data_IF_148982732260
#
_entry.id   IF_148982732260
#
_cell.length_a   1.000
_cell.length_b   1.000
_cell.length_c   1.000
_cell.angle_alpha   90.00
_cell.angle_beta   90.00
_cell.angle_gamma   90.00
#
_symmetry.space_group_name_H-M   'P 1'
#
loop_
_entity.id
_entity.type
_entity.pdbx_description
1 polymer ?
#
# COMPACT_ATOMS: atom_id res chain seq x y z
N UNK A 1 4.19 -7.86 -34.22
CA UNK A 1 4.26 -6.74 -33.55
C UNK A 1 2.61 -7.35 -33.29
N UNK A 2 2.25 -7.94 -32.58
CA UNK A 2 0.74 -7.99 -31.51
C UNK A 2 0.88 -6.60 -30.55
N UNK A 3 -0.22 -5.88 -31.28
CA UNK A 3 -0.56 -4.84 -30.05
C UNK A 3 -1.40 -5.76 -29.33
N UNK A 4 -1.37 -5.67 -27.91
CA UNK A 4 -2.38 -6.06 -26.60
C UNK A 4 -3.33 -5.30 -26.40
N UNK A 5 -4.65 -5.42 -27.02
CA UNK A 5 -5.74 -4.43 -26.34
C UNK A 5 -5.62 -5.29 -25.10
N UNK A 6 -5.53 -4.45 -23.75
CA UNK A 6 -6.07 -4.74 -22.45
C UNK A 6 -7.80 -4.14 -22.51
N UNK A 7 -8.36 -5.20 -21.99
CA UNK A 7 -10.01 -4.70 -22.12
C UNK A 7 -9.85 -3.75 -20.83
N UNK A 8 -10.74 -2.82 -21.27
CA UNK A 8 -11.66 -1.50 -20.88
C UNK A 8 -12.08 -2.00 -19.08
N UNK A 9 -11.84 -1.50 -18.33
CA UNK A 9 -12.75 -1.96 -17.01
C UNK A 9 -13.63 -1.59 -17.16
N UNK A 10 -14.34 -2.41 -16.30
CA UNK A 10 -16.26 -1.98 -16.42
C UNK A 10 -16.02 -1.14 -15.07
N UNK A 11 -16.27 0.33 -15.39
CA UNK A 11 -17.38 0.78 -14.25
C UNK A 11 -18.07 0.34 -12.60
N UNK A 12 -17.41 0.77 -12.02
CA UNK A 12 -18.33 0.12 -10.70
C UNK A 12 -19.36 0.73 -10.46
N UNK A 13 -20.55 0.13 -10.28
CA UNK A 13 -21.90 1.20 -10.30
C UNK A 13 -21.47 2.10 -9.01
N UNK A 14 -21.23 3.40 -8.95
CA UNK A 14 -21.02 3.87 -7.55
C UNK A 14 -22.59 4.50 -7.00
N UNK A 15 -22.63 3.46 -5.29
CA UNK A 15 -23.68 4.07 -4.34
C UNK A 15 -23.81 3.42 -3.28
N UNK A 16 -23.16 3.75 -2.51
CA UNK A 16 -23.20 3.33 -1.49
C UNK A 16 -22.65 4.26 -0.21
N UNK A 17 -23.41 3.86 1.07
CA UNK A 17 -23.23 5.04 2.22
C UNK A 17 -21.81 4.33 3.48
N UNK A 18 -21.16 4.86 3.97
CA UNK A 18 -19.93 4.72 4.69
C UNK A 18 -21.00 5.71 6.04
N UNK A 19 -21.91 5.46 7.03
CA UNK A 19 -22.34 6.22 7.63
C UNK A 19 -24.01 6.87 7.55
N UNK A 20 -24.81 5.92 6.36
CA UNK A 20 -26.00 6.34 6.55
C UNK A 20 -25.91 7.71 5.22
N UNK A 21 -25.13 8.26 4.76
CA UNK A 21 -25.29 9.35 3.71
C UNK A 21 -23.78 9.12 2.93
N UNK A 22 -24.44 9.25 1.60
CA UNK A 22 -23.88 8.74 0.40
C UNK A 22 -22.40 9.73 0.48
N UNK A 23 -21.47 8.88 0.29
CA UNK A 23 -19.73 9.53 -0.23
C UNK A 23 -19.58 10.59 -0.60
N UNK A 24 -20.87 10.62 -2.01
CA UNK A 24 -20.99 11.77 -2.71
C UNK A 24 -21.50 13.00 -2.53
N UNK A 25 -22.26 12.92 -1.11
CA UNK A 25 -22.94 14.09 -0.62
C UNK A 25 -22.27 14.61 0.96
N UNK A 26 -21.09 13.55 1.19
CA UNK A 26 -20.62 14.06 3.09
C UNK A 26 -20.01 15.51 2.01
N UNK A 27 -19.76 15.99 3.11
CA UNK A 27 -18.34 17.35 3.06
C UNK A 27 -17.57 16.84 3.50
N UNK A 28 -16.05 17.30 2.66
CA UNK A 28 -14.64 17.28 1.96
C UNK A 28 -14.30 17.05 3.58
N UNK A 29 -14.59 17.71 4.44
CA UNK A 29 -14.23 18.07 6.09
C UNK A 29 -13.93 16.70 6.46
N UNK A 30 -14.35 15.11 6.00
CA UNK A 30 -14.59 13.78 6.94
C UNK A 30 -14.25 12.92 6.30
N UNK A 31 -12.51 12.02 6.19
CA UNK A 31 -12.27 11.37 6.14
C UNK A 31 -12.56 9.86 6.48
N UNK A 32 -12.70 8.97 5.60
CA UNK A 32 -12.97 7.32 5.96
C UNK A 32 -12.41 6.52 6.41
N UNK A 33 -13.17 5.27 6.95
CA UNK A 33 -11.91 4.58 7.06
C UNK A 33 -11.25 3.79 6.15
N UNK A 34 -11.90 3.72 4.48
CA UNK A 34 -11.75 3.16 3.25
C UNK A 34 -10.30 4.15 2.88
N UNK A 35 -10.40 5.44 3.32
CA UNK A 35 -9.50 6.36 3.15
C UNK A 35 -8.03 5.78 3.62
N UNK A 36 -8.03 5.59 5.02
CA UNK A 36 -6.97 4.92 5.79
C UNK A 36 -6.52 3.73 5.35
N UNK A 37 -7.44 2.84 5.19
CA UNK A 37 -6.78 1.54 4.68
C UNK A 37 -6.25 1.41 3.07
N UNK A 38 -6.38 2.88 2.24
CA UNK A 38 -6.05 2.74 0.79
C UNK A 38 -4.85 3.01 1.16
N UNK A 39 -4.07 4.03 1.37
CA UNK A 39 -3.06 4.77 2.02
C UNK A 39 -2.11 3.62 2.85
N UNK A 40 -2.96 3.17 3.70
CA UNK A 40 -1.89 1.88 4.31
C UNK A 40 -1.09 0.94 3.83
N UNK A 41 -2.18 0.19 2.89
CA UNK A 41 -1.74 -0.98 1.89
C UNK A 41 -0.72 -0.43 1.29
N UNK A 42 -0.89 1.15 0.61
CA UNK A 42 -0.06 1.84 -0.79
C UNK A 42 1.90 1.58 0.13
N UNK A 43 1.42 1.69 1.34
CA UNK A 43 2.45 2.01 2.67
C UNK A 43 3.40 0.50 2.76
N UNK A 44 2.52 -0.30 2.50
CA UNK A 44 2.78 -1.43 2.93
C UNK A 44 2.52 -1.99 4.62
N UNK A 45 2.06 -1.27 5.14
CA UNK A 45 2.55 -0.83 6.48
C UNK A 45 1.02 -1.92 6.93
N UNK A 46 0.88 -2.97 8.22
CA UNK A 46 0.39 -3.74 8.66
C UNK A 46 -0.37 -3.07 9.73
N UNK A 47 -2.04 -3.15 10.10
CA UNK A 47 -2.52 -2.30 11.00
C UNK A 47 -1.77 -1.89 12.52
N UNK A 48 -0.79 -3.04 12.57
CA UNK A 48 -0.25 -3.46 13.67
C UNK A 48 1.43 -2.31 13.50
N UNK A 49 1.44 -2.21 12.37
CA UNK A 49 2.35 -1.18 12.28
C UNK A 49 1.91 0.17 12.54
N UNK A 50 1.10 0.36 11.76
CA UNK A 50 0.25 1.83 11.69
C UNK A 50 -0.41 2.22 12.98
N UNK A 51 -0.72 1.60 14.05
CA UNK A 51 -1.72 1.69 14.83
C UNK A 51 -0.91 2.69 16.23
N UNK A 52 0.32 2.25 16.50
CA UNK A 52 1.57 2.67 17.50
C UNK A 52 1.62 4.18 16.84
N UNK A 53 2.06 4.38 15.58
CA UNK A 53 2.17 5.49 15.02
C UNK A 53 1.22 6.30 15.46
N UNK A 54 0.25 6.44 15.16
CA UNK A 54 -1.29 7.07 15.42
C UNK A 54 -1.23 7.33 17.01
N UNK A 55 -1.04 6.21 17.64
CA UNK A 55 -1.06 6.36 19.60
C UNK A 55 -2.37 5.28 19.40
N UNK A 56 -2.75 4.59 18.34
CA UNK A 56 -4.00 3.92 18.45
C UNK A 56 -4.08 2.41 19.23
N UNK A 57 -4.99 1.92 19.35
CA UNK A 57 -5.28 0.82 19.91
C UNK A 57 -5.22 -0.27 18.61
N UNK A 58 -4.03 -1.54 18.17
CA UNK A 58 -4.70 -2.13 17.28
C UNK A 58 -5.94 -2.95 17.12
N UNK A 59 -6.25 -3.65 17.77
CA UNK A 59 -7.21 -3.91 18.33
C UNK A 59 -8.65 -3.19 17.86
N UNK A 60 -8.79 -2.16 18.24
CA UNK A 60 -9.73 -1.11 17.92
C UNK A 60 -9.58 -0.62 16.58
N UNK A 61 -8.19 -0.36 16.04
CA UNK A 61 -7.89 0.13 14.56
C UNK A 61 -8.56 -1.18 13.91
N UNK A 62 -8.55 -2.24 14.08
CA UNK A 62 -8.59 -3.25 13.32
C UNK A 62 -10.43 -3.79 13.12
N UNK A 63 -10.82 -3.07 14.31
CA UNK A 63 -12.63 -3.16 14.10
C UNK A 63 -13.00 -2.39 13.40
N UNK A 64 -12.34 -1.19 13.00
CA UNK A 64 -12.91 -0.52 12.34
C UNK A 64 -12.54 -0.58 10.64
N UNK A 65 -11.56 -1.05 10.36
CA UNK A 65 -11.12 -1.18 9.23
C UNK A 65 -11.43 -2.23 8.37
N UNK A 66 -12.17 -3.41 9.36
CA UNK A 66 -12.76 -4.57 8.84
C UNK A 66 -14.14 -4.33 8.88
N UNK A 67 -15.29 -3.68 9.40
CA UNK A 67 -16.59 -3.71 9.44
C UNK A 67 -17.02 -4.69 10.55
N UNK A 68 -16.55 -6.07 10.12
CA UNK A 68 -16.98 -7.42 10.58
C UNK A 68 -15.92 -8.00 12.45
N UNK A 69 -15.91 -7.64 13.12
CA UNK A 69 -15.25 -8.46 14.39
C UNK A 69 -14.71 -9.95 14.07
N UNK A 70 -15.59 -10.52 13.36
CA UNK A 70 -15.14 -11.84 12.80
C UNK A 70 -13.85 -11.43 11.47
N UNK A 71 -13.93 -10.64 11.17
CA UNK A 71 -12.66 -10.64 9.85
C UNK A 71 -11.39 -10.15 11.00
N UNK A 72 -11.64 -9.49 11.79
CA UNK A 72 -10.43 -9.59 12.76
C UNK A 72 -9.58 -11.02 13.25
N UNK A 73 -7.89 -10.55 12.85
CA UNK A 73 -7.10 -12.18 13.61
C UNK A 73 -7.14 -12.10 14.22
N UNK A 74 -7.49 -13.56 15.12
CA UNK A 74 -8.15 -13.41 16.79
C UNK A 74 -6.66 -13.56 17.77
N UNK A 75 -5.78 -12.13 17.61
CA UNK A 75 -5.00 -11.82 18.55
C UNK A 75 -5.01 -10.85 19.25
N UNK A 76 -6.32 -10.30 18.59
CA UNK A 76 -6.15 -8.63 19.52
C UNK A 76 -7.42 -8.54 20.16
N UNK A 77 -6.83 -9.12 21.91
CA UNK A 77 -7.79 -8.71 23.05
C UNK A 77 -7.59 -8.03 23.82
N UNK A 78 -7.93 -6.80 23.53
CA UNK A 78 -7.13 -5.22 24.62
C UNK A 78 -8.16 -4.28 24.52
N UNK A 79 -9.31 -4.38 24.29
CA UNK A 79 -10.14 -2.97 24.34
C UNK A 79 -10.44 -2.88 25.47
N UNK A 80 -9.49 -1.10 26.27
CA UNK A 80 -9.97 -0.17 26.75
C UNK A 80 -9.21 1.24 26.70
N UNK A 81 -7.89 1.39 26.01
CA UNK A 81 -7.55 2.55 25.63
C UNK A 81 -7.63 3.63 24.95
N UNK A 82 -8.14 3.10 23.83
CA UNK A 82 -8.20 3.91 22.58
C UNK A 82 -9.73 5.43 22.67
N UNK A 83 -10.15 5.02 23.47
CA UNK A 83 -11.75 5.69 23.10
C UNK A 83 -11.28 7.08 24.26
N UNK A 84 -10.45 7.01 24.76
CA UNK A 84 -9.51 8.59 25.47
C UNK A 84 -9.19 9.26 24.71
N UNK A 85 -8.66 9.00 23.06
CA UNK A 85 -7.98 9.89 22.46
C UNK A 85 -9.71 10.35 21.40
N UNK A 86 -10.19 9.11 20.96
CA UNK A 86 -11.43 9.03 19.94
C UNK A 86 -12.59 9.92 20.73
N UNK A 87 -12.80 10.04 22.04
CA UNK A 87 -13.76 10.85 22.64
C UNK A 87 -13.21 12.46 23.32
N UNK A 88 -11.82 12.52 23.17
CA UNK A 88 -11.21 13.97 23.37
C UNK A 88 -11.11 14.89 22.10
N UNK A 89 -11.64 14.64 20.81
CA UNK A 89 -11.98 15.39 19.62
C UNK A 89 -13.40 14.78 19.27
N UNK A 90 -14.24 15.82 18.41
CA UNK A 90 -15.22 15.53 18.18
C UNK A 90 -15.65 14.90 16.49
N UNK A 91 -14.62 13.80 17.11
CA UNK A 91 -15.00 12.39 16.10
C UNK A 91 -16.16 11.44 15.99
N UNK A 92 -16.91 10.97 14.96
CA UNK A 92 -17.82 10.29 14.97
C UNK A 92 -17.09 8.65 14.91
N UNK A 93 -17.41 7.62 15.66
CA UNK A 93 -16.74 6.35 15.13
C UNK A 93 -16.61 6.15 13.83
N UNK A 94 -17.46 6.33 12.49
CA UNK A 94 -17.51 6.57 11.66
C UNK A 94 -16.22 7.25 10.48
N UNK A 95 -15.69 8.19 11.23
CA UNK A 95 -14.49 9.23 10.18
C UNK A 95 -13.10 8.96 11.29
N UNK A 96 -12.18 8.89 10.14
CA UNK A 96 -10.67 9.10 10.34
C UNK A 96 -10.62 10.82 10.67
N UNK A 97 -9.73 10.46 11.18
CA UNK A 97 -9.14 12.10 11.63
C UNK A 97 -8.61 12.84 10.52
N UNK A 98 -8.59 14.07 9.69
CA UNK A 98 -7.77 14.52 8.95
C UNK A 98 -6.02 14.56 8.99
N UNK A 99 -5.53 14.53 10.31
CA UNK A 99 -4.43 14.44 10.58
C UNK A 99 -3.78 13.14 10.81
N UNK A 100 -4.76 11.93 10.41
CA UNK A 100 -4.17 10.34 10.34
C UNK A 100 -4.18 10.26 8.72
N UNK A 101 -4.53 10.87 8.08
CA UNK A 101 -4.44 11.08 6.47
C UNK A 101 -3.23 11.76 6.72
N UNK A 102 -3.26 12.96 7.00
CA UNK A 102 -2.19 13.65 6.56
C UNK A 102 -0.82 12.95 7.02
N UNK A 103 -0.91 12.26 8.17
CA UNK A 103 0.40 11.78 8.58
C UNK A 103 0.87 10.61 7.42
N UNK A 104 -0.32 9.98 6.88
CA UNK A 104 0.05 8.89 5.54
C UNK A 104 0.37 9.74 4.40
N UNK A 105 0.17 10.84 4.11
CA UNK A 105 0.14 11.72 3.46
C UNK A 105 1.46 11.71 3.21
N UNK A 106 2.47 12.41 4.33
CA UNK A 106 3.46 12.88 4.86
C UNK A 106 4.59 11.51 4.56
N UNK A 107 3.81 10.09 4.99
CA UNK A 107 4.78 9.40 4.70
C UNK A 107 5.02 8.48 3.03
N UNK A 108 3.73 8.78 2.57
CA UNK A 108 3.65 8.33 1.12
C UNK A 108 4.67 9.58 0.02
N UNK A 109 4.72 10.81 0.32
CA UNK A 109 5.59 11.67 0.28
C UNK A 109 7.22 11.38 0.14
N UNK A 110 7.78 10.86 1.78
CA UNK A 110 9.09 10.21 1.65
C UNK A 110 8.84 9.28 1.18
N UNK A 111 7.99 8.45 0.78
CA UNK A 111 8.57 6.82 -0.31
C UNK A 111 8.27 7.46 -1.54
N UNK A 112 7.37 8.26 -2.08
CA UNK A 112 7.94 8.42 -3.47
C UNK A 112 9.15 9.78 -3.55
N UNK A 113 9.59 10.34 -3.08
CA UNK A 113 10.91 11.16 -3.15
C UNK A 113 12.50 10.12 -2.67
N UNK A 114 12.14 9.39 -1.64
CA UNK A 114 13.41 8.28 -2.13
C UNK A 114 13.31 7.66 -2.81
N UNK A 115 11.91 7.19 -3.41
CA UNK A 115 12.19 6.32 -5.03
C UNK A 115 12.44 6.82 -6.06
N UNK A 116 11.74 8.43 -6.37
CA UNK A 116 12.48 9.41 -7.28
C UNK A 116 14.61 9.54 -7.01
N UNK A 117 14.82 10.32 -6.17
CA UNK A 117 16.15 9.98 -5.44
C UNK A 117 16.33 9.13 -6.09
N UNK A 118 16.47 7.82 -5.59
CA UNK A 118 17.47 6.03 -6.26
C UNK A 118 17.13 6.10 -7.89
N UNK A 119 15.99 6.52 -8.34
CA UNK A 119 15.78 6.40 -9.91
C UNK A 119 16.60 6.99 -10.44
N UNK A 120 16.75 8.88 -10.16
CA UNK A 120 17.93 9.70 -10.73
C UNK A 120 19.25 9.65 -10.48
N UNK A 121 19.77 8.72 -9.16
CA UNK A 121 21.18 8.64 -8.94
C UNK A 121 21.23 7.23 -8.76
N UNK A 122 20.66 6.23 -9.94
CA UNK A 122 21.02 5.39 -10.71
C UNK A 122 21.62 5.28 -11.63
N UNK A 123 23.14 4.87 -11.69
CA UNK A 123 24.20 4.75 -13.17
C UNK A 123 23.21 4.69 -14.39
N UNK A 124 23.80 5.14 -15.47
CA UNK A 124 23.27 5.24 -16.74
C UNK A 124 23.95 3.79 -17.35
N UNK A 125 24.30 3.15 -16.94
CA UNK A 125 24.96 1.68 -17.49
C UNK A 125 25.77 0.85 -16.07
N UNK A 126 25.48 -0.16 -16.82
CA UNK A 126 25.80 -1.33 -16.20
C UNK A 126 24.62 -2.09 -15.34
N UNK A 127 24.85 -2.61 -14.09
CA UNK A 127 24.09 -2.92 -13.18
C UNK A 127 23.70 -2.28 -11.79
N UNK A 128 22.48 -1.55 -11.84
CA UNK A 128 22.06 -1.01 -10.85
C UNK A 128 22.15 -1.36 -9.01
N UNK A 129 22.77 -0.99 -8.40
CA UNK A 129 22.73 -1.36 -7.16
C UNK A 129 21.77 -0.42 -6.10
N UNK A 130 21.06 -1.05 -5.26
CA UNK A 130 20.11 -0.57 -4.57
C UNK A 130 20.39 -0.86 -3.15
N UNK A 131 20.62 -0.34 -2.27
CA UNK A 131 20.89 -0.17 -0.73
C UNK A 131 19.79 0.22 -0.14
N UNK A 132 19.25 -1.14 1.26
CA UNK A 132 18.27 -0.51 1.84
C UNK A 132 19.47 -0.67 3.13
N UNK A 133 18.62 0.43 4.15
CA UNK A 133 19.38 0.17 5.66
C UNK A 133 19.07 -0.96 6.32
N UNK A 134 20.14 -1.45 6.95
CA UNK A 134 20.13 -2.77 7.69
C UNK A 134 19.47 -3.24 8.97
N UNK A 135 18.76 -2.11 9.78
CA UNK A 135 17.88 -2.21 10.74
C UNK A 135 17.30 -1.08 10.80
N UNK A 136 16.13 -0.81 11.91
CA UNK A 136 15.38 0.40 12.39
C UNK A 136 16.54 1.34 12.53
N UNK A 137 17.51 1.26 13.69
CA UNK A 137 18.65 2.16 13.87
C UNK A 137 19.18 2.58 12.75
N UNK A 138 19.86 2.03 12.19
CA UNK A 138 20.65 3.20 10.34
C UNK A 138 19.67 3.38 10.21
N UNK A 139 18.10 3.13 9.80
CA UNK A 139 17.08 4.31 8.75
C UNK A 139 16.98 5.33 9.91
N UNK A 140 16.78 5.37 10.72
CA UNK A 140 16.36 6.00 11.78
C UNK A 140 17.60 7.24 11.97
N UNK A 141 19.05 6.80 12.29
CA UNK A 141 19.85 7.75 11.78
C UNK A 141 20.54 8.14 10.58
N UNK A 142 19.91 7.24 9.06
CA UNK A 142 19.97 8.26 8.43
C UNK A 142 18.86 9.01 7.80
N UNK A 143 17.51 9.14 8.58
CA UNK A 143 16.62 9.82 8.15
C UNK A 143 16.57 10.03 9.60
N UNK A 144 16.87 11.10 9.51
CA UNK A 144 16.50 11.53 11.77
C UNK A 144 15.34 13.06 11.65
N UNK A 145 14.66 12.89 9.77
CA UNK A 145 13.51 14.04 10.10
C UNK A 145 12.62 12.86 9.46
N UNK A 146 12.68 11.58 9.22
CA UNK A 146 11.43 10.72 9.09
C UNK A 146 10.71 10.16 10.58
N UNK A 147 9.72 11.23 10.76
CA UNK A 147 9.18 10.98 12.42
C UNK A 147 7.82 11.61 11.97
N UNK A 148 7.11 10.70 12.82
CA UNK A 148 4.94 11.25 12.70
C UNK A 148 5.50 12.41 13.22
N UNK A 149 4.32 13.41 12.55
CA UNK A 149 4.39 14.82 13.21
C UNK A 149 3.51 14.59 14.65
N UNK A 150 2.55 13.97 14.88
CA UNK A 150 1.72 13.71 15.82
C UNK A 150 2.83 13.38 17.28
N UNK A 151 3.70 12.47 16.79
CA UNK A 151 3.97 11.50 18.04
C UNK A 151 5.19 11.60 18.04
N UNK A 152 5.81 12.45 16.64
CA UNK A 152 7.59 12.02 16.56
C UNK A 152 8.15 10.91 17.04
N UNK A 153 7.05 9.91 16.53
CA UNK A 153 7.71 8.69 16.11
C UNK A 153 8.42 8.43 14.71
N UNK A 154 10.05 7.64 15.30
CA UNK A 154 10.66 7.13 13.67
C UNK A 154 9.81 6.39 13.13
N UNK A 155 9.60 7.26 11.93
CA UNK A 155 8.98 6.21 10.32
C UNK A 155 9.54 4.67 10.22
N UNK A 156 8.63 3.77 10.15
CA UNK A 156 9.34 2.15 9.97
C UNK A 156 10.32 2.26 8.89
N UNK A 157 11.43 1.77 9.29
CA UNK A 157 12.15 0.89 7.88
C UNK A 157 11.54 0.93 6.56
N UNK A 158 10.34 -0.13 6.74
CA UNK A 158 9.39 -0.67 5.70
C UNK A 158 9.28 -0.18 5.07
N UNK A 159 9.41 1.33 5.22
CA UNK A 159 8.99 2.81 4.01
C UNK A 159 9.81 3.00 3.10
N UNK A 160 11.72 2.83 3.52
CA UNK A 160 12.10 2.89 2.60
C UNK A 160 12.54 1.35 2.24
N UNK A 161 11.78 0.16 2.50
CA UNK A 161 11.68 -1.08 1.62
C UNK A 161 10.79 -0.83 0.41
N UNK A 162 9.98 -0.18 0.88
CA UNK A 162 8.51 0.10 -0.06
C UNK A 162 9.33 1.09 -1.31
N UNK A 163 9.97 2.04 -0.94
CA UNK A 163 10.51 2.84 -1.91
C UNK A 163 11.80 2.42 -3.12
N UNK A 164 12.47 1.28 -2.02
CA UNK A 164 13.49 1.02 -3.02
C UNK A 164 12.77 -0.06 -3.53
N UNK A 165 11.43 -0.86 -3.35
CA UNK A 165 11.02 -1.98 -4.63
C UNK A 165 10.32 -1.18 -5.27
N UNK A 166 10.00 -0.01 -5.61
CA UNK A 166 9.03 0.92 -6.15
C UNK A 166 10.10 1.56 -7.50
N UNK A 167 11.15 2.11 -6.74
CA UNK A 167 12.43 2.28 -7.38
C UNK A 167 13.17 1.33 -8.51
N UNK A 168 13.14 -0.02 -7.60
CA UNK A 168 13.85 -0.99 -8.26
C UNK A 168 12.83 -1.62 -9.70
N UNK A 169 11.37 -1.60 -9.23
CA UNK A 169 10.62 -2.14 -10.48
C UNK A 169 10.20 -0.97 -11.83
N UNK A 170 10.47 0.53 -11.02
CA UNK A 170 10.45 1.59 -12.45
C UNK A 170 12.04 1.20 -13.25
N UNK A 171 13.26 0.80 -12.15
CA UNK A 171 14.12 1.16 -13.60
C UNK A 171 14.23 -0.02 -14.39
N UNK A 172 13.54 -1.17 -13.47
CA UNK A 172 13.17 -2.88 -14.21
C UNK A 172 12.47 -2.38 -15.74
N UNK A 173 11.64 -1.45 -15.45
CA UNK A 173 10.49 -1.23 -16.39
C UNK A 173 11.22 -0.41 -17.62
N UNK A 174 11.93 0.36 -17.19
CA UNK A 174 13.17 1.11 -17.79
C UNK A 174 14.18 -0.05 -19.03
N UNK A 175 14.34 -1.42 -18.36
CA UNK A 175 15.00 -1.84 -19.30
C UNK A 175 16.61 -2.41 -18.51
N UNK A 176 16.47 -1.60 -16.94
CA UNK A 176 17.73 -2.01 -16.12
C UNK A 176 18.00 -2.98 -15.40
N UNK A 177 19.27 -3.34 -15.51
CA UNK A 177 19.49 -4.94 -14.10
C UNK A 177 19.42 -3.86 -13.09
N UNK A 178 19.08 -5.00 -12.19
CA UNK A 178 18.45 -3.93 -10.80
C UNK A 178 18.58 -5.10 -9.27
N UNK A 179 19.70 -5.39 -8.69
CA UNK A 179 19.65 -5.49 -7.68
C UNK A 179 19.84 -4.80 -6.26
N UNK A 180 18.99 -5.12 -5.37
CA UNK A 180 18.74 -4.94 -4.16
C UNK A 180 19.31 -5.73 -2.63
N UNK A 181 20.32 -4.97 -2.14
CA UNK A 181 20.83 -5.57 -0.90
C UNK A 181 20.27 -5.12 0.23
N UNK A 182 20.80 -5.84 1.52
CA UNK A 182 20.07 -5.51 2.71
C UNK A 182 21.99 -5.80 3.29
N UNK A 183 22.90 -4.84 3.35
CA UNK A 183 23.79 -5.09 4.03
C UNK A 183 24.86 -6.25 2.67
N UNK A 184 25.67 -6.87 3.27
CA UNK A 184 25.79 -7.86 2.00
C UNK A 184 25.10 -9.06 1.53
N UNK A 185 23.83 -8.77 1.97
CA UNK A 185 22.45 -9.79 1.35
C UNK A 185 21.63 -9.06 0.46
N UNK A 186 21.05 -9.91 -0.70
CA UNK A 186 20.44 -9.73 -1.22
C UNK A 186 19.10 -9.90 -0.72
N UNK A 187 17.94 -8.83 -1.04
CA UNK A 187 16.86 -8.34 -0.35
C UNK A 187 16.01 -8.00 -1.50
N UNK A 188 15.96 -8.14 -3.11
CA UNK A 188 15.40 -8.35 -4.17
C UNK A 188 13.77 -8.71 -3.88
N UNK A 189 13.39 -9.97 -3.09
CA UNK A 189 12.27 -10.58 -3.10
C UNK A 189 11.74 -9.10 -1.87
N UNK A 190 12.44 -9.17 -1.09
CA UNK A 190 11.64 -8.66 0.21
C UNK A 190 11.16 -6.81 -0.32
N UNK A 191 12.34 -6.35 -1.01
CA UNK A 191 11.87 -4.70 -1.44
C UNK A 191 10.76 -5.44 -2.73
N UNK A 192 10.30 -5.82 -3.41
CA UNK A 192 9.82 -5.91 -4.50
C UNK A 192 8.12 -6.56 -4.31
N UNK A 193 8.24 -7.36 -2.69
CA UNK A 193 7.09 -7.41 -2.00
C UNK A 193 6.77 -6.31 -0.98
N UNK A 194 7.29 -5.72 -0.76
CA UNK A 194 7.06 -4.28 0.03
C UNK A 194 6.66 -3.72 -0.23
N UNK A 195 6.80 -3.56 -1.79
CA UNK A 195 6.13 -2.49 -2.84
C UNK A 195 4.91 -2.34 -3.24
N UNK A 196 4.65 -3.76 -3.65
CA UNK A 196 2.99 -4.01 -3.57
C UNK A 196 2.13 -4.48 -2.72
N UNK A 197 2.59 -4.02 -1.38
CA UNK A 197 1.76 -4.19 -0.29
C UNK A 197 1.32 -5.60 0.14
N UNK A 198 2.60 -6.47 -0.15
CA UNK A 198 2.17 -7.74 0.21
C UNK A 198 2.62 -8.60 1.67
N UNK A 199 2.13 -9.51 2.29
CA UNK A 199 2.83 -9.95 3.33
C UNK A 199 3.30 -11.63 2.59
N UNK A 200 4.13 -11.71 3.68
CA UNK A 200 5.61 -12.80 3.20
C UNK A 200 4.40 -14.00 3.21
N UNK A 201 3.71 -14.65 4.13
CA UNK A 201 2.32 -15.62 4.06
C UNK A 201 1.49 -15.51 2.74
N UNK A 202 0.80 -14.51 2.65
CA UNK A 202 -0.05 -13.95 1.52
C UNK A 202 0.83 -14.12 -0.01
N UNK A 203 2.04 -13.53 -0.17
CA UNK A 203 2.75 -13.50 -0.88
C UNK A 203 3.36 -15.23 -1.24
N UNK A 204 3.80 -15.80 -0.44
CA UNK A 204 3.95 -17.46 -0.80
C UNK A 204 3.01 -18.36 -0.83
N UNK A 205 1.68 -17.83 -0.79
CA UNK A 205 0.16 -18.38 -1.41
C UNK A 205 0.30 -17.70 -2.73
N UNK A 206 0.52 -17.03 -2.76
CA UNK A 206 0.55 -16.52 -4.55
C UNK A 206 1.43 -16.40 -5.20
N UNK A 207 2.24 -16.90 -4.80
CA UNK A 207 3.31 -17.32 -5.80
C UNK A 207 3.37 -19.02 -5.86
N UNK A 208 2.47 -19.41 -5.33
CA UNK A 208 2.20 -21.17 -5.17
C UNK A 208 3.43 -21.87 -4.59
N UNK A 209 4.56 -21.29 -3.25
CA UNK A 209 5.51 -21.44 -2.64
C UNK A 209 4.98 -22.02 -1.39
N UNK A 210 5.65 -23.01 -0.99
CA UNK A 210 5.59 -23.22 0.38
C UNK A 210 6.12 -22.25 1.29
N UNK A 211 5.61 -21.64 2.07
CA UNK A 211 5.57 -20.82 3.41
C UNK A 211 7.05 -21.00 4.14
N UNK A 212 7.38 -22.17 4.38
CA UNK A 212 8.79 -21.73 5.03
C UNK A 212 9.77 -21.57 4.36
N UNK A 213 9.75 -22.16 2.89
CA UNK A 213 10.43 -22.32 1.65
C UNK A 213 11.05 -20.84 1.00
N UNK A 214 9.86 -20.08 0.90
CA UNK A 214 9.55 -18.21 0.88
C UNK A 214 10.17 -17.61 1.77
N UNK A 215 9.73 -18.10 3.16
CA UNK A 215 10.47 -17.33 4.14
C UNK A 215 12.42 -17.25 4.73
N UNK A 216 12.60 -18.75 4.48
CA UNK A 216 13.92 -19.59 4.07
C UNK A 216 14.80 -18.64 3.06
N UNK A 217 13.90 -18.36 1.61
CA UNK A 217 14.45 -17.77 0.69
C UNK A 217 14.82 -16.36 0.59
N UNK A 218 14.06 -15.57 1.42
CA UNK A 218 14.17 -14.05 1.80
C UNK A 218 15.15 -13.99 2.64
N UNK A 219 15.21 -15.08 3.68
CA UNK A 219 16.27 -14.91 5.12
C UNK A 219 17.48 -15.36 4.13
N UNK A 220 17.55 -15.85 3.57
CA UNK A 220 19.06 -16.24 2.74
C UNK A 220 19.49 -15.10 1.52
N UNK A 221 18.44 -14.48 1.29
CA UNK A 221 19.12 -13.94 -0.11
C UNK A 221 18.98 -14.58 -1.60
N UNK A 222 18.27 -15.53 -1.46
CA UNK A 222 18.34 -16.58 -2.68
C UNK A 222 17.61 -15.78 -3.19
N UNK A 223 18.53 -15.27 -4.95
CA UNK A 223 17.58 -14.83 -5.87
C UNK A 223 16.34 -15.98 -6.35
N UNK A 224 15.20 -15.38 -6.87
CA UNK A 224 14.12 -16.39 -7.49
C UNK A 224 13.45 -15.91 -8.57
N UNK A 225 14.29 -15.50 -9.80
CA UNK A 225 14.12 -14.92 -11.13
C UNK A 225 12.21 -14.68 -11.37
N UNK A 226 11.84 -15.91 -11.43
CA UNK A 226 10.39 -16.24 -11.66
C UNK A 226 9.35 -15.35 -10.43
N UNK A 227 9.91 -15.70 -9.13
CA UNK A 227 9.23 -14.97 -8.09
C UNK A 227 9.07 -13.36 -8.37
N UNK A 228 10.08 -13.31 -8.77
CA UNK A 228 10.94 -11.78 -8.87
C UNK A 228 10.12 -10.98 -10.16
N UNK A 229 9.87 -11.90 -11.14
CA UNK A 229 9.11 -11.45 -12.18
C UNK A 229 7.67 -11.32 -11.88
N UNK A 230 7.40 -12.69 -10.92
CA UNK A 230 5.57 -12.40 -10.89
C UNK A 230 5.58 -11.13 -10.18
N UNK A 231 6.64 -10.67 -8.88
CA UNK A 231 6.25 -9.68 -8.32
C UNK A 231 5.79 -8.50 -8.95
N UNK A 232 6.68 -8.26 -9.88
CA UNK A 232 7.33 -7.30 -11.13
C UNK A 232 5.46 -7.04 -12.08
N UNK A 233 5.17 -8.04 -12.09
CA UNK A 233 3.99 -7.59 -12.67
C UNK A 233 2.52 -7.47 -12.20
N UNK A 234 2.74 -7.53 -10.96
CA UNK A 234 1.66 -6.93 -10.14
C UNK A 234 2.00 -5.91 -9.86
N UNK A 235 3.13 -5.02 -9.62
CA UNK A 235 4.04 -4.05 -9.59
C UNK A 235 3.01 -2.87 -10.85
N UNK A 236 3.67 -3.76 -11.60
CA UNK A 236 2.96 -3.28 -13.70
C UNK A 236 1.78 -3.41 -13.71
N UNK A 237 0.84 -4.07 -13.17
CA UNK A 237 -0.39 -3.55 -12.88
C UNK A 237 -1.30 -3.02 -12.13
N UNK A 238 -0.42 -2.57 -10.59
CA UNK A 238 -0.98 -2.02 -10.12
C UNK A 238 -0.83 -0.25 -10.36
N UNK A 239 0.35 -0.14 -11.15
CA UNK A 239 1.16 0.94 -11.67
C UNK A 239 -0.17 1.73 -12.87
N UNK A 240 -0.71 0.44 -13.99
CA UNK A 240 -1.20 0.27 -14.83
C UNK A 240 -2.82 1.05 -14.24
N UNK A 241 -3.24 0.11 -12.89
CA UNK A 241 -4.57 0.25 -12.45
C UNK A 241 -4.20 1.89 -11.55
N UNK A 242 -3.55 2.16 -11.02
CA UNK A 242 -3.78 3.45 -10.37
C UNK A 242 -3.86 4.69 -11.50
N UNK A 243 -3.05 4.69 -12.50
CA UNK A 243 -3.45 5.80 -13.87
C UNK A 243 -4.88 5.40 -14.32
N UNK A 244 -5.89 4.51 -14.32
CA UNK A 244 -6.34 4.23 -14.93
C UNK A 244 -8.25 4.26 -14.03
N UNK A 245 -7.65 4.43 -12.65
CA UNK A 245 -9.02 4.43 -11.81
C UNK A 245 -9.94 5.49 -11.54
N UNK A 246 -10.66 5.71 -12.19
CA UNK A 246 -11.87 6.64 -12.55
C UNK A 246 -12.09 7.57 -11.19
N UNK A 247 -11.91 8.76 -11.71
CA UNK A 247 -11.76 10.10 -9.98
C UNK A 247 -12.72 10.86 -10.38
N UNK A 248 -13.78 10.76 -9.93
CA UNK A 248 -15.10 11.60 -9.97
C UNK A 248 -14.74 12.92 -8.98
N UNK A 249 -14.87 14.15 -9.60
CA UNK A 249 -15.01 15.34 -8.80
C UNK A 249 -16.67 15.42 -7.89
N UNK A 250 -16.68 15.23 -6.60
CA UNK A 250 -17.72 15.92 -5.74
C UNK A 250 -17.75 16.68 -4.37
N UNK A 251 -18.76 17.81 -4.59
CA UNK A 251 -18.12 18.16 -3.40
C UNK A 251 -16.53 18.74 -2.99
N UNK A 252 -15.63 19.29 -3.97
CA UNK A 252 -14.52 19.96 -3.86
C UNK A 252 -13.41 18.73 -3.73
N UNK A 253 -13.71 17.70 -3.89
CA UNK A 253 -13.10 16.59 -3.66
C UNK A 253 -12.75 15.60 -5.15
N UNK A 254 -11.66 14.85 -5.23
CA UNK A 254 -11.42 14.21 -5.96
C UNK A 254 -12.02 12.90 -5.44
N UNK A 255 -12.47 11.62 -5.83
CA UNK A 255 -12.80 10.62 -5.33
C UNK A 255 -13.01 9.41 -6.55
N UNK A 256 -12.25 8.74 -5.67
CA UNK A 256 -11.81 7.28 -6.01
C UNK A 256 -12.36 6.26 -5.68
N UNK A 257 -13.12 4.91 -6.25
CA UNK A 257 -13.90 3.83 -6.04
C UNK A 257 -12.79 3.30 -6.10
N UNK A 258 -12.46 2.16 -5.40
CA UNK A 258 -12.27 1.01 -4.94
C UNK A 258 -13.14 -0.16 -4.50
N UNK A 259 -13.27 -1.48 -5.15
CA UNK A 259 -13.89 -2.92 -4.20
C UNK A 259 -13.49 -2.88 -3.03
N UNK A 260 -13.96 -3.92 -2.27
CA UNK A 260 -13.34 -4.87 -1.56
C UNK A 260 -13.98 -6.54 -1.45
N UNK A 261 -14.58 -6.66 -2.52
CA UNK A 261 -15.31 -8.25 -3.02
C UNK A 261 -14.19 -8.52 -3.97
N UNK A 262 -13.37 -9.33 -3.14
CA UNK A 262 -12.17 -10.48 -4.26
C UNK A 262 -12.89 -10.81 -5.64
N UNK A 263 -14.39 -11.37 -5.70
CA UNK A 263 -15.25 -12.02 -6.63
C UNK A 263 -15.48 -10.87 -7.90
N UNK A 264 -16.12 -9.56 -7.03
CA UNK A 264 -15.68 -8.67 -8.20
C UNK A 264 -14.59 -8.04 -8.79
N UNK A 265 -13.77 -7.96 -8.24
CA UNK A 265 -12.29 -8.23 -8.37
C UNK A 265 -12.17 -8.58 -9.37
N UNK A 266 -12.00 -9.60 -9.49
CA UNK A 266 -11.67 -11.23 -10.09
C UNK A 266 -12.76 -11.00 -11.74
N UNK A 267 -13.99 -10.52 -11.49
CA UNK A 267 -14.43 -10.45 -12.70
C UNK A 267 -14.31 -8.95 -13.31
N UNK A 268 -13.56 -8.26 -12.76
CA UNK A 268 -13.24 -7.17 -13.19
C UNK A 268 -11.91 -7.13 -13.94
N UNK A 269 -11.37 -8.08 -13.49
CA UNK A 269 -9.80 -8.17 -13.73
C UNK A 269 -9.44 -9.34 -14.35
N UNK A 270 -10.02 -10.14 -14.76
CA UNK A 270 -9.65 -11.50 -14.99
C UNK A 270 -8.36 -12.00 -15.69
N UNK A 271 -7.60 -10.99 -15.58
CA UNK A 271 -6.24 -11.66 -16.14
C UNK A 271 -5.35 -11.58 -14.87
N UNK A 272 -5.57 -10.49 -13.83
CA UNK A 272 -4.53 -10.53 -12.44
C UNK A 272 -4.84 -11.56 -11.89
N UNK A 273 -4.05 -12.88 -12.24
CA UNK A 273 -3.57 -14.13 -11.82
C UNK A 273 -2.18 -14.07 -11.95
N UNK A 274 -1.54 -14.93 -11.07
CA UNK A 274 0.35 -15.26 -11.42
C UNK A 274 0.03 -16.74 -12.00
N UNK A 275 0.81 -16.66 -13.40
CA UNK A 275 0.45 -17.19 -14.74
C UNK A 275 1.13 -18.79 -13.95
N UNK A 276 1.80 -18.68 -13.14
CA UNK A 276 2.16 -20.11 -12.53
C UNK A 276 1.32 -20.86 -11.57
N UNK A 277 1.05 -20.13 -10.70
CA UNK A 277 -0.04 -21.09 -9.79
C UNK A 277 -1.82 -20.75 -9.90
N UNK A 278 -1.66 -19.89 -10.74
CA UNK A 278 -3.01 -19.64 -11.49
C UNK A 278 -4.28 -18.79 -10.43
N UNK A 279 -3.48 -18.60 -9.59
CA UNK A 279 -3.57 -17.73 -8.52
C UNK A 279 -4.09 -16.15 -8.79
N UNK A 280 -5.37 -15.44 -8.22
CA UNK A 280 -5.81 -14.53 -8.42
C UNK A 280 -4.58 -13.70 -7.80
N UNK A 281 -5.17 -12.01 -8.61
CA UNK A 281 -4.39 -11.03 -7.42
C UNK A 281 -5.36 -10.96 -6.28
N UNK A 282 -4.82 -10.47 -4.72
CA UNK A 282 -5.74 -10.29 -3.88
C UNK A 282 -6.51 -9.09 -4.13
N UNK A 283 -7.40 -8.27 -3.92
CA UNK A 283 -8.27 -7.24 -4.37
C UNK A 283 -7.43 -6.44 -3.77
N UNK A 284 -6.72 -6.43 -2.75
CA UNK A 284 -5.86 -5.05 -1.95
C UNK A 284 -4.90 -4.73 -3.00
N UNK A 285 -4.64 -5.60 -4.36
CA UNK A 285 -3.74 -4.67 -4.94
C UNK A 285 -4.41 -3.38 -5.76
N UNK A 286 -5.62 -3.41 -6.03
CA UNK A 286 -6.78 -2.15 -6.24
C UNK A 286 -6.54 -1.46 -5.00
N UNK A 287 -6.61 -1.84 -4.09
CA UNK A 287 -6.47 -1.08 -3.02
C UNK A 287 -5.51 0.22 -2.57
N UNK A 288 -3.63 -0.62 -3.29
CA UNK A 288 -2.74 -0.17 -3.05
C UNK A 288 -2.79 0.50 -4.38
N UNK A 289 -3.43 0.47 -5.35
CA UNK A 289 -3.34 1.24 -6.89
C UNK A 289 -4.38 2.62 -6.27
N UNK A 290 -5.61 2.29 -5.65
CA UNK A 290 -6.05 3.84 -5.07
C UNK A 290 -5.47 4.29 -3.94
N UNK A 291 -4.80 4.22 -3.16
CA UNK A 291 -3.85 4.60 -2.60
C UNK A 291 -2.73 5.20 -3.28
N UNK A 292 -1.85 4.76 -4.33
CA UNK A 292 -0.55 5.37 -4.86
C UNK A 292 -1.72 7.03 -5.69
N UNK A 293 -2.87 6.47 -6.65
CA UNK A 293 -3.22 7.31 -7.04
C UNK A 293 -3.70 8.58 -6.31
N UNK A 294 -4.13 8.36 -5.01
CA UNK A 294 -4.36 9.33 -4.34
C UNK A 294 -2.86 10.24 -3.50
N UNK A 295 -2.22 9.34 -3.38
CA UNK A 295 -0.72 10.27 -3.46
C UNK A 295 -0.26 11.39 -4.19
N UNK A 296 -0.81 10.72 -5.77
CA UNK A 296 -0.69 11.54 -6.96
C UNK A 296 -1.14 12.58 -7.32
N UNK A 297 -2.46 12.59 -6.85
CA UNK A 297 -3.66 13.79 -6.68
C UNK A 297 -3.38 14.43 -5.37
N UNK A 298 -2.89 14.20 -4.52
CA UNK A 298 -2.31 15.06 -2.75
C UNK A 298 -1.41 15.31 -3.25
N UNK A 299 -0.48 15.20 -3.83
CA UNK A 299 0.54 15.72 -4.22
C UNK A 299 0.20 17.08 -5.62
N UNK A 300 -0.23 17.01 -6.02
CA UNK A 300 -0.73 17.63 -6.80
C UNK A 300 -1.52 18.80 -6.28
N UNK A 301 -2.00 18.87 -5.29
CA UNK A 301 -3.10 19.98 -4.69
C UNK A 301 -4.13 19.50 -4.46
N UNK A 302 -4.62 18.39 -4.69
CA UNK A 302 -6.27 17.82 -4.71
C UNK A 302 -6.91 17.32 -3.42
N UNK A 303 -7.99 17.64 -2.92
CA UNK A 303 -8.37 17.14 -1.96
C UNK A 303 -9.20 15.61 -2.65
N UNK A 304 -8.20 14.34 -1.63
CA UNK A 304 -8.89 13.00 -2.13
C UNK A 304 -9.53 12.51 -1.50
N UNK A 305 -10.77 11.49 -1.46
CA UNK A 305 -10.99 10.83 -0.79
C UNK A 305 -10.77 9.17 -1.69
N UNK A 306 -10.74 8.52 -1.14
CA UNK A 306 -10.94 6.83 -1.43
C UNK A 306 -12.03 6.16 -0.71
N UNK A 307 -13.30 5.71 -1.78
CA UNK A 307 -14.36 5.02 -1.35
C UNK A 307 -14.40 3.39 -1.32
N UNK A 308 -14.74 2.65 -0.53
CA UNK A 308 -15.28 1.12 -0.99
C UNK A 308 -16.35 1.41 -1.52
N UNK A 309 -16.79 0.19 -2.39
CA UNK A 309 -17.88 -0.09 -3.08
C UNK A 309 -18.40 -1.51 -2.88
N UNK A 310 -19.26 -2.13 -2.50
CA UNK A 310 -19.62 -3.48 -2.14
C UNK A 310 -20.21 -4.23 -3.37
#
# INVERSE_FOLDING_TARGET
>A
MMSIESPVATPFAAGREEGGIAITEQPFVEYLWSDLKARRNALSLWPEDLAPLLGLDPALYLTYEYDNPQDVPDAAAGRRGAMKAIRAGAGSPDNVPAQFIDELADMEEFVADEAERLIETAPDSGVVILQVAIDQETFASDYPDACTRLLEHPYPVTLQHVAVGRAAAELRRRGRDVEVYRGLRRFDLAAARAAVGLGKTETAYLLGINVKSYFATERKGTIRQASLNDLQKIDDFITDTASRLEVKEANGASTIWATDDQKEFEKAYPTALIERSANPYPVRMLWVAAGRRAGELDAAGQAVRVAAID
#
